data_IF_092231995599
#
_entry.id   IF_092231995599
#
_cell.length_a   1.000
_cell.length_b   1.000
_cell.length_c   1.000
_cell.angle_alpha   90.00
_cell.angle_beta   90.00
_cell.angle_gamma   90.00
#
_symmetry.space_group_name_H-M   'P 1'
#
loop_
_entity.id
_entity.type
_entity.pdbx_description
1 polymer ?
#
# COMPACT_ATOMS: atom_id res chain seq x y z
N UNK A 1 -2.14 6.60 -11.09
CA UNK A 1 -2.77 5.78 -10.03
C UNK A 1 -3.56 4.23 -10.60
N UNK A 2 -3.10 3.12 -10.20
CA UNK A 2 -3.75 1.94 -10.67
C UNK A 2 -5.51 2.62 -9.51
N UNK A 3 -6.69 2.28 -10.59
CA UNK A 3 -7.79 1.97 -10.22
C UNK A 3 -8.31 1.03 -9.08
N UNK A 4 -7.39 0.08 -8.97
CA UNK A 4 -7.33 -1.22 -7.94
C UNK A 4 -7.25 -0.26 -6.66
N UNK A 5 -6.01 0.83 -5.95
CA UNK A 5 -5.83 1.24 -5.05
C UNK A 5 -6.93 1.88 -4.90
N UNK A 6 -7.59 3.17 -5.16
CA UNK A 6 -8.16 4.21 -5.74
C UNK A 6 -9.96 3.10 -4.60
N UNK A 7 -10.40 2.26 -5.28
CA UNK A 7 -11.25 1.36 -5.09
C UNK A 7 -11.25 0.75 -3.60
N UNK A 8 -9.96 0.48 -3.55
CA UNK A 8 -9.65 -0.27 -2.27
C UNK A 8 -9.88 1.24 -1.04
N UNK A 9 -9.01 2.12 -1.35
CA UNK A 9 -9.62 3.36 -0.18
C UNK A 9 -11.03 3.82 -0.32
N UNK A 10 -12.11 3.45 -1.35
CA UNK A 10 -13.39 3.66 -0.91
C UNK A 10 -13.91 2.75 0.14
N UNK A 11 -13.41 1.76 -0.32
CA UNK A 11 -13.72 0.20 1.00
C UNK A 11 -13.21 0.30 2.11
N UNK A 12 -11.91 0.84 2.51
CA UNK A 12 -11.35 1.33 3.48
C UNK A 12 -11.87 2.60 4.50
N UNK A 13 -12.03 3.63 3.87
CA UNK A 13 -12.97 4.54 4.15
C UNK A 13 -14.12 3.87 4.94
N UNK A 14 -15.25 3.78 3.71
CA UNK A 14 -16.93 3.38 4.16
C UNK A 14 -16.29 1.65 5.52
N UNK A 15 -15.35 1.10 5.30
CA UNK A 15 -15.20 -0.24 6.43
C UNK A 15 -15.56 0.74 8.00
N UNK A 16 -13.92 1.63 7.63
CA UNK A 16 -13.88 2.73 9.08
C UNK A 16 -14.41 3.78 9.54
N UNK A 17 -14.87 4.20 8.80
CA UNK A 17 -15.28 5.38 9.02
C UNK A 17 -16.75 5.65 8.51
N UNK A 18 -17.63 4.99 7.93
CA UNK A 18 -18.96 4.81 7.35
C UNK A 18 -19.28 5.07 6.06
N UNK A 19 -20.40 5.24 5.08
CA UNK A 19 -20.59 5.93 3.80
C UNK A 19 -20.61 7.17 3.86
N UNK A 20 -20.95 7.20 4.88
CA UNK A 20 -21.87 9.20 4.77
C UNK A 20 -20.05 10.18 5.12
N UNK A 21 -18.96 9.15 5.86
CA UNK A 21 -17.68 9.96 5.40
C UNK A 21 -17.14 9.56 3.94
N UNK A 22 -17.43 8.82 3.44
CA UNK A 22 -16.66 8.59 1.96
C UNK A 22 -17.92 9.80 1.31
N UNK A 23 -18.80 9.88 1.25
CA UNK A 23 -19.74 10.54 0.60
C UNK A 23 -19.40 12.21 0.99
N UNK A 24 -18.84 12.37 2.44
CA UNK A 24 -18.32 14.12 2.07
C UNK A 24 -16.20 13.78 1.80
N UNK A 25 -15.61 12.90 1.76
CA UNK A 25 -14.30 12.76 1.64
C UNK A 25 -14.83 12.93 0.08
N UNK A 26 -15.04 11.99 -0.67
CA UNK A 26 -15.55 12.04 -2.10
C UNK A 26 -15.75 13.60 -2.91
N UNK A 27 -16.96 14.55 -2.16
CA UNK A 27 -17.44 15.87 -1.98
C UNK A 27 -15.97 16.80 -2.05
N UNK A 28 -15.56 16.60 -0.93
CA UNK A 28 -14.17 17.53 -0.74
C UNK A 28 -13.76 17.47 -1.67
N UNK A 29 -12.92 15.99 -2.48
CA UNK A 29 -12.03 15.95 -3.24
C UNK A 29 -12.00 16.28 -4.51
N UNK A 30 -13.96 16.73 -4.99
CA UNK A 30 -14.12 16.70 -6.15
C UNK A 30 -14.43 15.69 -7.47
N UNK A 31 -14.26 14.76 -6.97
CA UNK A 31 -14.45 13.40 -7.19
C UNK A 31 -15.58 12.46 -7.01
N UNK A 32 -17.38 13.32 -6.84
CA UNK A 32 -18.30 12.51 -6.83
C UNK A 32 -18.79 12.24 -7.96
N UNK A 33 -17.98 12.58 -9.08
CA UNK A 33 -18.88 11.73 -10.43
C UNK A 33 -17.52 10.54 -10.61
N UNK A 34 -16.69 10.38 -9.97
CA UNK A 34 -15.33 9.50 -10.60
C UNK A 34 -15.89 8.07 -9.69
N UNK A 35 -16.19 7.89 -10.88
CA UNK A 35 -15.91 6.39 -10.80
C UNK A 35 -14.61 5.41 -10.70
N UNK A 36 -13.82 5.23 -9.30
CA UNK A 36 -12.75 4.34 -9.96
C UNK A 36 -12.82 2.99 -10.53
N UNK A 37 -12.74 2.92 -11.43
CA UNK A 37 -12.73 1.32 -11.99
C UNK A 37 -11.44 0.09 -11.61
N UNK A 38 -11.02 -0.62 -11.03
CA UNK A 38 -9.87 -1.11 -10.85
C UNK A 38 -9.13 -1.39 -11.75
N UNK A 39 -9.01 -1.65 -13.33
CA UNK A 39 -8.39 -1.86 -14.02
C UNK A 39 -7.96 -0.88 -14.78
N UNK A 40 -8.74 0.42 -14.32
CA UNK A 40 -7.96 1.25 -15.00
C UNK A 40 -7.17 2.65 -14.59
N UNK A 41 -6.19 2.99 -14.85
CA UNK A 41 -5.71 4.15 -14.28
C UNK A 41 -5.93 5.56 -14.30
N UNK A 42 -5.77 6.30 -13.60
CA UNK A 42 -6.34 7.65 -13.10
C UNK A 42 -5.01 8.46 -12.92
N UNK A 43 -4.89 9.61 -12.66
CA UNK A 43 -4.14 11.19 -12.33
C UNK A 43 -3.60 10.47 -10.98
N UNK A 44 -2.60 10.91 -10.36
CA UNK A 44 -2.14 10.60 -9.49
C UNK A 44 -2.65 11.56 -8.15
N UNK A 45 -3.31 12.56 -8.70
CA UNK A 45 -4.08 13.53 -7.47
C UNK A 45 -4.78 13.40 -6.60
N UNK A 46 -5.22 12.00 -7.29
CA UNK A 46 -6.92 11.64 -6.85
C UNK A 46 -6.96 11.00 -5.73
N UNK A 47 -5.54 10.07 -5.55
CA UNK A 47 -5.10 9.56 -4.52
C UNK A 47 -4.80 10.80 -2.91
N UNK A 48 -4.01 11.93 -3.78
CA UNK A 48 -3.60 12.67 -2.23
C UNK A 48 -5.01 13.98 -2.41
N UNK A 49 -5.34 13.91 -3.14
CA UNK A 49 -7.46 14.49 -2.86
C UNK A 49 -8.09 14.35 -1.84
N UNK A 50 -8.08 12.72 -2.36
CA UNK A 50 -8.90 12.15 -1.01
C UNK A 50 -8.28 11.97 -0.01
N UNK A 51 -7.06 12.01 0.14
CA UNK A 51 -6.33 11.44 1.25
C UNK A 51 -6.65 12.61 2.07
N UNK A 52 -6.04 14.35 1.66
CA UNK A 52 -6.28 15.44 2.43
C UNK A 52 -7.45 15.98 2.84
N UNK A 53 -8.61 14.92 1.63
CA UNK A 53 -10.30 15.18 2.29
C UNK A 53 -10.39 14.75 3.43
N UNK A 54 -10.24 13.40 3.61
CA UNK A 54 -9.74 12.34 4.83
C UNK A 54 -9.00 12.79 5.60
N UNK A 55 -8.12 13.38 5.71
CA UNK A 55 -7.62 14.10 6.70
C UNK A 55 -8.74 15.65 7.42
N UNK A 56 -9.30 16.41 6.29
CA UNK A 56 -9.84 17.43 6.76
C UNK A 56 -11.50 17.24 7.30
N UNK A 57 -11.60 15.89 7.87
CA UNK A 57 -13.17 15.14 7.86
C UNK A 57 -12.53 14.87 9.17
N UNK A 58 -11.52 13.58 9.02
CA UNK A 58 -11.36 12.78 10.80
C UNK A 58 -10.12 13.59 11.50
N UNK A 59 -9.58 14.60 11.15
CA UNK A 59 -8.57 15.23 11.72
C UNK A 59 -7.17 14.15 11.99
N UNK A 60 -7.13 13.21 11.45
CA UNK A 60 -5.61 12.47 11.55
C UNK A 60 -4.55 12.79 10.77
N UNK A 61 -3.69 12.29 10.95
CA UNK A 61 -2.67 12.53 10.13
C UNK A 61 -2.61 11.79 9.18
N UNK A 62 -1.63 12.79 7.55
CA UNK A 62 -1.85 11.93 6.09
C UNK A 62 -0.89 10.60 6.36
N UNK A 63 0.05 10.67 6.94
CA UNK A 63 0.92 9.84 7.46
C UNK A 63 0.43 8.75 8.08
N UNK A 64 -0.46 8.70 8.81
CA UNK A 64 -0.83 7.30 9.65
C UNK A 64 -2.38 7.12 8.83
N UNK A 65 -2.73 8.08 8.65
CA UNK A 65 -3.50 7.55 7.00
C UNK A 65 -3.37 6.59 6.14
N UNK A 66 -1.81 7.19 5.58
CA UNK A 66 -0.87 6.30 4.47
C UNK A 66 -1.24 4.80 5.13
N UNK A 67 -0.56 4.61 6.32
CA UNK A 67 0.25 3.65 6.79
C UNK A 67 -0.72 2.61 7.45
N UNK A 68 -2.24 3.23 7.96
CA UNK A 68 -3.35 1.87 8.47
C UNK A 68 -4.21 1.72 7.08
N UNK A 69 -4.38 2.39 5.99
CA UNK A 69 -5.22 2.05 4.61
C UNK A 69 -3.82 0.74 3.77
N UNK A 70 -2.18 1.28 4.24
CA UNK A 70 -1.45 -0.01 3.46
C UNK A 70 -1.44 -1.46 4.13
N UNK A 71 -1.83 -1.14 5.72
CA UNK A 71 -2.64 -2.69 6.09
C UNK A 71 -3.39 -3.03 6.22
N UNK A 72 -4.45 -2.18 5.99
CA UNK A 72 -5.54 -2.65 5.62
C UNK A 72 -6.25 -3.29 4.16
N UNK A 73 -4.86 -2.70 3.31
CA UNK A 73 -5.32 -3.23 1.84
C UNK A 73 -4.92 -4.39 1.55
N UNK A 74 -3.97 -5.17 2.00
CA UNK A 74 -2.89 -6.14 2.07
C UNK A 74 -4.15 -7.29 1.74
N UNK A 75 -5.09 -7.78 3.00
CA UNK A 75 -5.22 -8.62 2.86
C UNK A 75 -6.20 -8.95 1.75
N UNK A 76 -7.19 -8.02 1.17
CA UNK A 76 -8.01 -7.68 -0.19
C UNK A 76 -7.06 -8.28 -1.35
N UNK A 77 -5.67 -7.73 -1.53
CA UNK A 77 -4.98 -7.45 -2.25
C UNK A 77 -4.42 -9.01 -2.86
N UNK A 78 -4.09 -9.66 -1.37
CA UNK A 78 -3.50 -11.24 -1.53
C UNK A 78 -4.39 -12.24 -2.11
N UNK A 79 -6.07 -11.72 -1.57
CA UNK A 79 -7.24 -12.84 -1.85
C UNK A 79 -7.26 -12.49 -3.43
N UNK A 80 -7.03 -11.26 -3.78
CA UNK A 80 -7.59 -10.94 -5.00
C UNK A 80 -6.30 -11.63 -6.14
N UNK A 81 -5.30 -11.68 -5.93
CA UNK A 81 -3.94 -12.20 -6.70
C UNK A 81 -3.68 -13.49 -6.02
N UNK A 82 -4.53 -14.19 -4.81
CA UNK A 82 -3.91 -15.53 -4.28
C UNK A 82 -3.48 -16.71 -5.55
N UNK A 83 -3.98 -16.97 -6.67
CA UNK A 83 -3.74 -17.71 -7.58
C UNK A 83 -2.10 -17.66 -8.14
N UNK A 84 -1.91 -16.24 -7.93
CA UNK A 84 -0.07 -16.29 -8.20
C UNK A 84 0.79 -16.30 -7.42
N UNK A 85 0.55 -16.47 -5.66
CA UNK A 85 1.04 -16.50 -4.37
C UNK A 85 1.35 -17.97 -4.27
N UNK A 86 2.39 -18.47 -3.92
CA UNK A 86 2.64 -20.09 -3.65
C UNK A 86 2.49 -20.03 -2.30
N UNK A 87 1.24 -21.09 -2.01
CA UNK A 87 1.00 -21.37 -0.32
C UNK A 87 1.91 -21.65 0.26
N UNK A 88 3.11 -22.12 0.14
CA UNK A 88 4.25 -21.80 0.58
C UNK A 88 5.04 -20.56 1.31
N UNK A 89 4.39 -19.56 0.97
CA UNK A 89 5.42 -18.48 1.12
C UNK A 89 4.53 -18.44 2.76
N UNK A 90 5.78 -17.35 3.59
CA UNK A 90 5.81 -16.77 4.52
C UNK A 90 5.95 -15.40 4.16
N UNK A 91 5.73 -14.30 5.23
CA UNK A 91 6.11 -12.76 4.84
C UNK A 91 7.27 -12.47 4.56
N UNK A 92 8.64 -13.18 4.65
CA UNK A 92 10.02 -12.49 3.85
C UNK A 92 9.42 -13.17 3.13
N UNK A 93 8.96 -14.41 2.53
CA UNK A 93 9.27 -14.64 1.21
C UNK A 93 8.00 -14.16 0.09
N UNK A 94 7.32 -13.76 0.44
CA UNK A 94 5.93 -12.66 0.07
C UNK A 94 6.97 -11.27 -0.49
N UNK A 95 7.33 -10.40 0.30
CA UNK A 95 8.25 -9.32 1.05
C UNK A 95 9.06 -9.42 -0.44
N UNK A 96 9.96 -10.60 0.05
CA UNK A 96 11.47 -10.46 -1.42
C UNK A 96 10.45 -10.90 -2.55
N UNK A 97 9.27 -11.33 -2.90
CA UNK A 97 9.05 -11.73 -4.30
C UNK A 97 8.39 -10.57 -4.97
N UNK A 98 7.41 -9.55 -4.02
CA UNK A 98 6.56 -9.01 -4.78
C UNK A 98 7.00 -7.70 -5.84
N UNK A 99 7.84 -7.52 -5.97
CA UNK A 99 8.11 -6.76 -6.93
C UNK A 99 8.29 -7.41 -7.95
N UNK A 100 9.16 -8.99 -8.26
CA UNK A 100 8.54 -9.35 -9.80
C UNK A 100 7.51 -10.13 -9.74
N UNK A 101 6.47 -10.47 -8.65
CA UNK A 101 5.81 -11.69 -8.84
C UNK A 101 4.58 -10.72 -8.90
N UNK A 102 4.26 -9.80 -8.56
CA UNK A 102 3.44 -8.55 -8.38
C UNK A 102 3.61 -7.46 -9.45
N UNK A 103 4.40 -7.02 -9.05
CA UNK A 103 4.57 -5.43 -9.69
C UNK A 103 4.68 -5.81 -11.18
N UNK A 104 5.79 -6.33 -11.78
CA UNK A 104 6.15 -6.88 -12.76
C UNK A 104 5.64 -7.54 -13.55
N UNK A 105 4.82 -9.01 -13.28
CA UNK A 105 3.89 -9.52 -13.98
C UNK A 105 2.85 -9.22 -14.17
N UNK A 106 2.16 -8.50 -13.09
CA UNK A 106 0.59 -8.69 -12.97
C UNK A 106 0.19 -7.27 -13.11
N UNK A 107 1.26 -6.54 -12.68
CA UNK A 107 0.51 -4.61 -12.92
C UNK A 107 1.02 -4.10 -14.38
N UNK A 108 2.91 -4.33 -14.47
CA UNK A 108 3.25 -3.82 -15.62
C UNK A 108 2.22 -5.13 -17.20
N UNK A 109 2.28 -6.16 -16.71
CA UNK A 109 1.51 -6.56 -18.06
C UNK A 109 0.34 -6.48 -18.57
N UNK A 110 -0.63 -6.46 -17.63
CA UNK A 110 -1.58 -5.67 -17.77
C UNK A 110 -1.94 -4.40 -18.17
N UNK A 111 -0.86 -3.35 -17.48
CA UNK A 111 -1.12 -2.35 -17.76
C UNK A 111 0.38 -1.94 -18.10
N UNK A 112 0.77 -1.57 -19.24
CA UNK A 112 2.01 -1.56 -20.02
C UNK A 112 2.28 0.18 -19.45
N UNK A 113 1.34 0.97 -19.36
CA UNK A 113 1.26 2.51 -18.88
C UNK A 113 1.36 2.94 -17.60
N UNK A 114 0.93 1.50 -16.98
CA UNK A 114 0.79 1.84 -15.18
C UNK A 114 2.77 1.82 -14.68
N UNK A 115 2.63 3.15 -13.57
CA UNK A 115 4.10 2.98 -13.22
C UNK A 115 3.96 2.91 -11.79
N UNK A 116 3.90 1.40 -11.34
CA UNK A 116 3.99 1.21 -9.89
C UNK A 116 5.11 1.38 -9.51
N UNK A 117 5.22 1.73 -7.71
CA UNK A 117 6.32 2.11 -7.31
C UNK A 117 7.40 0.81 -7.30
N UNK A 118 8.64 1.13 -7.22
CA UNK A 118 10.23 -0.03 -7.40
C UNK A 118 10.04 -0.46 -5.97
N UNK A 119 9.79 -1.25 -5.47
CA UNK A 119 9.98 -2.02 -4.38
C UNK A 119 11.46 -2.81 -4.22
N UNK A 120 12.63 -2.53 -3.80
CA UNK A 120 13.69 -3.53 -3.86
C UNK A 120 13.70 -3.96 -2.35
N UNK A 121 13.27 -5.30 -2.35
CA UNK A 121 13.78 -6.08 -0.77
C UNK A 121 14.77 -6.82 -0.45
N UNK A 122 15.75 -6.74 0.34
CA UNK A 122 16.83 -7.72 0.94
C UNK A 122 16.80 -7.95 1.78
N UNK A 123 16.94 -9.26 2.19
CA UNK A 123 17.30 -10.08 3.83
C UNK A 123 18.51 -9.90 4.47
N UNK A 124 18.67 -8.62 5.43
CA UNK A 124 20.08 -8.56 6.18
C UNK A 124 20.92 -9.24 6.97
N UNK A 125 19.37 -10.18 7.52
CA UNK A 125 20.06 -10.86 8.60
C UNK A 125 18.81 -12.18 8.55
N UNK A 126 18.41 -13.31 9.20
CA UNK A 126 17.22 -13.85 9.06
C UNK A 126 15.96 -13.00 10.16
N UNK A 127 15.29 -12.65 9.10
CA UNK A 127 13.79 -12.42 9.13
C UNK A 127 14.20 -10.63 9.65
N UNK A 128 15.83 -10.24 9.06
CA UNK A 128 15.81 -8.58 9.25
C UNK A 128 15.43 -8.29 8.10
N UNK A 129 14.75 -7.58 7.45
CA UNK A 129 14.81 -6.93 5.78
C UNK A 129 14.87 -5.57 5.77
N UNK A 130 15.82 -5.45 4.81
CA UNK A 130 15.82 -3.84 4.07
C UNK A 130 14.75 -3.45 3.12
N UNK A 131 14.09 -2.66 3.27
CA UNK A 131 12.79 -2.63 2.11
C UNK A 131 13.38 -0.94 1.35
N UNK A 132 13.33 -0.80 0.49
CA UNK A 132 13.69 0.38 -0.47
C UNK A 132 12.74 0.62 -1.38
N UNK A 133 11.73 2.04 -0.78
CA UNK A 133 10.61 2.28 -1.83
C UNK A 133 11.16 3.18 -2.22
N UNK A 134 10.76 3.49 -3.84
CA UNK A 134 11.74 4.42 -4.78
C UNK A 134 10.03 5.00 -5.68
N UNK A 135 9.63 6.43 -5.91
CA UNK A 135 8.61 6.56 -6.63
C UNK A 135 8.80 7.65 -6.50
N UNK A 136 7.96 8.59 -7.69
CA UNK A 136 7.77 9.97 -7.96
C UNK A 136 6.77 10.05 -7.26
N UNK A 137 6.02 9.53 -6.38
CA UNK A 137 4.79 9.58 -5.39
C UNK A 137 5.50 9.41 -4.20
N UNK A 138 5.32 10.53 -3.34
CA UNK A 138 5.42 10.19 -1.71
C UNK A 138 4.36 9.31 -0.79
N UNK A 139 4.40 8.19 -1.10
CA UNK A 139 3.58 7.03 -0.75
C UNK A 139 4.21 6.27 0.12
N UNK A 140 5.85 6.39 1.04
CA UNK A 140 6.34 5.47 1.64
C UNK A 140 5.79 4.72 2.77
N UNK A 141 4.93 5.35 3.28
CA UNK A 141 4.51 5.28 4.88
C UNK A 141 2.74 4.48 4.22
N UNK A 142 2.46 4.55 3.01
CA UNK A 142 1.43 3.60 2.40
C UNK A 142 2.67 2.21 2.18
N UNK A 143 3.95 2.25 1.29
CA UNK A 143 4.42 1.43 1.26
C UNK A 143 4.45 0.46 3.09
N UNK A 144 4.70 1.01 3.81
CA UNK A 144 5.29 0.52 5.07
C UNK A 144 4.13 -0.05 5.87
N UNK A 145 2.77 0.76 5.84
CA UNK A 145 1.54 0.13 6.03
C UNK A 145 1.64 -1.24 5.41
N UNK A 146 1.64 -1.52 3.90
CA UNK A 146 1.54 -2.87 3.29
C UNK A 146 2.69 -3.80 3.67
N UNK A 147 3.87 -3.32 4.36
CA UNK A 147 4.78 -4.61 5.13
C UNK A 147 4.09 -4.95 6.54
N UNK A 148 3.51 -3.83 7.23
CA UNK A 148 2.54 -3.94 8.40
C UNK A 148 1.45 -5.41 7.79
N UNK A 149 1.10 -4.91 7.11
CA UNK A 149 0.02 -5.82 5.91
C UNK A 149 0.23 -7.15 5.95
N UNK A 150 1.34 -6.94 5.31
CA UNK A 150 1.70 -8.63 4.88
C UNK A 150 2.22 -9.55 6.57
N UNK A 151 2.70 -8.85 7.20
CA UNK A 151 3.43 -9.52 9.02
C UNK A 151 1.82 -9.79 9.04
N UNK A 152 1.09 -9.53 8.99
CA UNK A 152 -0.27 -9.48 10.06
C UNK A 152 -1.25 -10.81 9.45
N UNK A 153 -0.66 -10.94 8.23
CA UNK A 153 -1.94 -11.70 7.15
C UNK A 153 -1.01 -13.31 7.71
N UNK A 154 0.19 -12.94 7.71
CA UNK A 154 1.18 -14.53 8.18
C UNK A 154 0.93 -14.53 9.57
N UNK A 155 0.30 -13.81 9.95
CA UNK A 155 0.34 -14.22 11.72
C UNK A 155 1.56 -13.37 12.18
N UNK A 156 2.25 -12.50 11.78
CA UNK A 156 3.24 -11.71 12.06
C UNK A 156 3.69 -10.49 12.69
N UNK A 157 4.31 -9.68 13.34
CA UNK A 157 4.60 -8.56 13.47
C UNK A 157 5.41 -7.89 12.88
N UNK A 158 5.96 -6.38 12.87
CA UNK A 158 6.54 -5.94 12.32
C UNK A 158 7.32 -4.74 13.51
N UNK A 159 8.73 -4.91 13.39
CA UNK A 159 9.10 -4.08 14.22
C UNK A 159 10.04 -2.99 13.56
N UNK A 160 10.07 -1.65 13.26
CA UNK A 160 10.79 -1.05 12.65
C UNK A 160 12.31 -0.51 13.65
N UNK A 161 13.17 -1.06 12.84
CA UNK A 161 14.63 -0.85 13.59
C UNK A 161 15.78 0.75 12.72
N UNK A 162 15.28 0.94 11.40
CA UNK A 162 15.28 1.92 10.95
C UNK A 162 14.22 2.72 10.25
N UNK A 163 14.63 4.10 9.66
CA UNK A 163 13.50 4.45 8.69
C UNK A 163 14.23 5.97 8.27
N UNK A 164 14.58 6.10 7.50
CA UNK A 164 15.70 6.80 6.88
C UNK A 164 14.96 7.60 5.34
N UNK A 165 15.34 9.00 4.71
CA UNK A 165 15.32 9.43 3.32
C UNK A 165 16.35 9.56 2.64
N UNK A 166 16.85 8.70 2.09
CA UNK A 166 17.70 8.55 0.86
C UNK A 166 17.93 9.05 0.17
N UNK A 167 18.91 9.90 -0.42
CA UNK A 167 18.93 11.09 -1.71
C UNK A 167 17.98 10.25 -2.59
N UNK A 168 17.83 10.99 -3.45
CA UNK A 168 16.90 10.31 -4.68
C UNK A 168 15.57 10.25 -4.79
N UNK A 169 14.72 10.28 -3.95
CA UNK A 169 13.67 10.28 -3.55
C UNK A 169 13.31 8.57 -2.75
N UNK A 170 13.94 8.13 -2.31
CA UNK A 170 14.07 7.19 -2.19
C UNK A 170 14.23 6.56 -0.90
N UNK A 171 12.90 6.10 -0.11
CA UNK A 171 12.44 6.14 1.50
C UNK A 171 12.92 4.56 1.49
N UNK A 172 13.77 4.51 2.84
CA UNK A 172 14.45 3.05 3.40
C UNK A 172 13.89 2.94 4.72
N UNK A 173 13.32 1.62 4.83
CA UNK A 173 13.45 1.17 6.29
C UNK A 173 13.93 -0.26 6.34
N UNK A 174 14.27 -0.23 7.92
CA UNK A 174 14.71 -2.03 7.91
C UNK A 174 13.89 -2.33 9.30
N UNK A 175 13.48 -3.14 8.82
CA UNK A 175 12.11 -3.82 9.70
C UNK A 175 12.27 -5.52 9.78
N UNK A 176 12.34 -5.85 11.25
CA UNK A 176 12.15 -7.49 11.82
C UNK A 176 11.00 -7.39 11.59
N UNK A 177 10.81 -9.24 11.33
CA UNK A 177 9.68 -9.48 11.13
C UNK A 177 9.56 -10.94 12.52
N UNK A 178 8.41 -10.47 13.24
CA UNK A 178 8.45 -11.78 14.46
C UNK A 178 6.62 -12.35 14.95
N UNK A 179 7.22 -13.55 15.61
CA UNK A 179 5.95 -13.95 15.31
C UNK A 179 4.65 -13.45 16.10
N UNK A 180 3.72 -12.96 15.87
CA UNK A 180 2.79 -12.71 16.73
C UNK A 180 2.12 -13.24 17.77
N UNK A 181 2.18 -12.48 19.11
CA UNK A 181 2.30 -13.52 20.19
C UNK A 181 0.61 -13.78 20.36
#
# INVERSE_FOLDING_TARGET
MHGVILAHLRHFVTDRYGQSVWDDVNHRAGLTDCLHVPIQLYPDNHLEDLVTALQSVTGLHRDDLLEEFGAWVIPPLINMYRAMIPREWDAVAFLLNVEERIHQRVIRLKNPEATPPRIDVRELEPRVLQVEYRSHRDLSLLALGCVHGVAAFYGEKVEILESEQVDGGVRRFVVRLEPAA
#
